data_IF_947326853066
#
_entry.id   IF_947326853066
#
_cell.length_a   1.000
_cell.length_b   1.000
_cell.length_c   1.000
_cell.angle_alpha   90.00
_cell.angle_beta   90.00
_cell.angle_gamma   90.00
#
_symmetry.space_group_name_H-M   'P 1'
#
loop_
_entity.id
_entity.type
_entity.pdbx_description
1 polymer ?
#
# COMPACT_ATOMS: atom_id res chain seq x y z
N UNK A 1 3.13 -7.79 -15.91
CA UNK A 1 2.80 -9.52 -15.30
C UNK A 1 2.88 -9.71 -14.31
N UNK A 2 2.23 -10.24 -13.52
CA UNK A 2 1.94 -10.95 -12.56
C UNK A 2 3.27 -11.65 -11.96
N UNK A 3 3.98 -10.77 -10.92
CA UNK A 3 5.21 -11.60 -10.11
C UNK A 3 4.78 -12.61 -9.36
N UNK A 4 3.46 -12.97 -8.67
CA UNK A 4 3.03 -13.89 -7.73
C UNK A 4 3.16 -15.54 -8.47
N UNK A 5 2.34 -15.19 -10.01
CA UNK A 5 2.02 -15.95 -10.72
C UNK A 5 3.49 -16.93 -11.40
N UNK A 6 4.29 -15.98 -11.89
CA UNK A 6 5.56 -16.41 -12.44
C UNK A 6 6.52 -17.15 -10.76
N UNK A 7 6.27 -16.82 -9.85
CA UNK A 7 6.82 -17.57 -8.49
C UNK A 7 6.02 -18.85 -8.42
N UNK A 8 4.85 -18.69 -8.96
CA UNK A 8 4.10 -19.52 -8.62
C UNK A 8 4.35 -21.06 -9.52
N UNK A 9 4.32 -20.73 -10.57
CA UNK A 9 4.72 -21.52 -12.08
C UNK A 9 6.16 -22.09 -11.43
N UNK A 10 7.06 -21.22 -11.31
CA UNK A 10 8.80 -22.02 -11.10
C UNK A 10 8.24 -22.93 -9.54
N UNK A 11 8.00 -22.67 -9.03
CA UNK A 11 7.24 -23.42 -7.55
C UNK A 11 6.70 -24.55 -7.95
N UNK A 12 5.53 -25.05 -8.86
CA UNK A 12 5.13 -26.65 -9.44
C UNK A 12 6.59 -26.71 -10.41
N UNK A 13 7.17 -26.14 -11.05
CA UNK A 13 8.25 -26.58 -12.18
C UNK A 13 9.26 -27.67 -11.47
N UNK A 14 9.71 -26.92 -10.73
CA UNK A 14 10.76 -26.99 -9.70
C UNK A 14 10.45 -28.34 -8.58
N UNK A 15 9.23 -27.73 -7.80
CA UNK A 15 8.60 -28.99 -7.09
C UNK A 15 8.34 -30.17 -7.76
N UNK A 16 7.65 -30.02 -8.65
CA UNK A 16 7.61 -31.92 -9.91
C UNK A 16 8.61 -32.38 -9.92
N UNK A 17 10.12 -31.33 -10.01
CA UNK A 17 11.45 -32.17 -10.24
C UNK A 17 12.05 -32.52 -8.94
N UNK A 18 11.77 -31.74 -8.03
CA UNK A 18 12.51 -32.06 -6.56
C UNK A 18 11.49 -33.26 -6.10
N UNK A 19 10.24 -33.44 -6.38
CA UNK A 19 9.72 -34.90 -6.07
C UNK A 19 10.01 -35.96 -6.63
N UNK A 20 10.33 -35.66 -7.78
CA UNK A 20 10.49 -36.75 -9.18
C UNK A 20 12.36 -37.35 -8.50
N UNK A 21 13.13 -36.55 -8.27
CA UNK A 21 14.50 -36.93 -7.66
C UNK A 21 14.38 -37.56 -6.65
N UNK A 22 13.33 -37.01 -5.24
CA UNK A 22 13.57 -37.39 -4.02
C UNK A 22 13.04 -39.05 -3.87
N UNK A 23 12.04 -39.03 -4.46
CA UNK A 23 11.58 -40.43 -4.79
C UNK A 23 12.00 -41.36 -6.06
N UNK A 24 12.34 -41.10 -6.92
CA UNK A 24 13.03 -42.05 -7.69
C UNK A 24 14.60 -42.34 -7.77
N UNK A 25 15.14 -40.84 -8.20
CA UNK A 25 16.45 -40.96 -8.49
C UNK A 25 17.61 -40.28 -7.40
N UNK A 26 17.30 -39.83 -6.48
CA UNK A 26 18.24 -39.92 -5.29
C UNK A 26 18.62 -41.04 -4.58
N UNK A 27 17.79 -41.96 -4.56
CA UNK A 27 17.88 -43.17 -4.17
C UNK A 27 18.76 -44.15 -4.76
N UNK A 28 18.62 -43.94 -6.28
CA UNK A 28 19.53 -44.69 -7.20
C UNK A 28 20.92 -44.18 -7.08
N UNK A 29 21.15 -42.76 -7.05
CA UNK A 29 22.41 -42.01 -7.12
C UNK A 29 23.66 -42.85 -5.96
N UNK A 30 24.73 -43.12 -6.41
CA UNK A 30 26.00 -43.22 -5.89
C UNK A 30 26.14 -42.04 -5.11
N UNK A 31 26.80 -41.90 -3.83
CA UNK A 31 27.09 -41.22 -2.86
C UNK A 31 28.43 -39.81 -3.78
N UNK A 32 29.28 -40.03 -4.19
CA UNK A 32 30.45 -39.39 -5.61
C UNK A 32 29.56 -39.09 -6.57
N UNK A 33 28.30 -39.37 -6.79
CA UNK A 33 28.38 -39.17 -8.51
C UNK A 33 27.72 -37.68 -8.56
N UNK A 34 28.13 -37.49 -9.56
CA UNK A 34 27.54 -35.36 -9.98
C UNK A 34 26.01 -35.31 -9.75
N UNK A 35 25.78 -34.55 -9.34
CA UNK A 35 24.31 -34.37 -9.96
C UNK A 35 23.73 -33.58 -11.19
N UNK A 36 22.73 -34.65 -11.86
CA UNK A 36 22.37 -34.00 -13.05
C UNK A 36 21.98 -32.49 -13.13
N UNK A 37 22.17 -31.87 -14.57
CA UNK A 37 22.07 -30.34 -14.20
C UNK A 37 20.71 -30.14 -14.16
N UNK A 38 19.87 -30.93 -14.33
CA UNK A 38 18.08 -30.79 -14.10
C UNK A 38 17.87 -30.79 -12.12
N UNK A 39 18.96 -31.79 -11.86
CA UNK A 39 19.13 -31.44 -10.43
C UNK A 39 19.11 -30.33 -9.52
N UNK A 40 20.01 -29.94 -10.08
CA UNK A 40 21.32 -28.81 -9.78
C UNK A 40 20.58 -27.28 -10.01
N UNK A 41 20.17 -27.20 -11.59
CA UNK A 41 19.39 -25.85 -11.55
C UNK A 41 17.93 -25.88 -11.78
N UNK A 42 17.55 -27.30 -11.14
CA UNK A 42 15.86 -27.47 -11.25
C UNK A 42 15.34 -27.51 -9.55
N UNK A 43 15.30 -28.51 -9.16
CA UNK A 43 15.35 -29.61 -8.53
C UNK A 43 15.60 -28.79 -6.90
N UNK A 44 17.38 -28.63 -7.19
CA UNK A 44 17.55 -28.11 -5.72
C UNK A 44 17.25 -26.16 -5.76
N UNK A 45 16.56 -25.64 -6.23
CA UNK A 45 15.86 -24.18 -5.93
C UNK A 45 14.47 -24.55 -5.37
N UNK A 46 13.81 -25.68 -5.38
CA UNK A 46 12.52 -25.78 -4.55
C UNK A 46 12.08 -25.41 -3.39
N UNK A 47 13.42 -25.62 -2.80
CA UNK A 47 13.22 -25.36 -1.20
C UNK A 47 12.85 -23.71 -1.16
N UNK A 48 14.13 -23.03 -1.76
CA UNK A 48 14.32 -21.43 -1.76
C UNK A 48 12.78 -20.72 -2.05
N UNK A 49 12.60 -21.09 -3.67
CA UNK A 49 11.56 -20.67 -4.15
C UNK A 49 9.91 -20.81 -3.11
N UNK A 50 9.93 -21.83 -2.44
CA UNK A 50 8.98 -22.20 -2.03
C UNK A 50 9.05 -21.21 -0.69
N UNK A 51 10.16 -20.94 -0.21
CA UNK A 51 10.53 -20.13 1.13
C UNK A 51 9.95 -18.79 0.30
N UNK A 52 10.56 -18.09 -0.73
CA UNK A 52 10.23 -17.20 -0.66
C UNK A 52 9.15 -16.73 -1.83
N UNK A 53 8.07 -17.76 -2.20
CA UNK A 53 6.74 -17.65 -2.41
C UNK A 53 5.86 -17.58 -1.52
N UNK A 54 6.34 -18.47 -0.17
CA UNK A 54 5.37 -18.29 0.93
C UNK A 54 5.80 -17.07 1.68
N UNK A 55 7.12 -15.98 1.86
CA UNK A 55 7.48 -15.16 2.23
C UNK A 55 6.46 -13.60 1.75
N UNK A 56 6.21 -14.07 0.37
CA UNK A 56 6.19 -12.53 -0.52
C UNK A 56 4.67 -12.70 -0.78
N UNK A 57 4.09 -14.33 -0.73
CA UNK A 57 2.52 -14.35 -1.03
C UNK A 57 1.95 -13.95 0.23
N UNK A 58 2.36 -14.30 1.24
CA UNK A 58 1.32 -14.12 2.69
C UNK A 58 1.84 -12.96 4.00
N UNK A 59 3.35 -12.94 3.84
CA UNK A 59 3.68 -12.24 4.83
C UNK A 59 3.81 -10.78 4.55
N UNK A 60 5.37 -10.48 3.73
CA UNK A 60 5.74 -9.00 2.99
C UNK A 60 6.29 -8.74 2.33
N UNK A 61 5.40 -7.87 1.40
CA UNK A 61 5.98 -7.47 -0.04
C UNK A 61 6.67 -6.25 0.01
N UNK A 62 8.15 -5.77 -0.85
CA UNK A 62 8.51 -4.54 -0.63
C UNK A 62 8.21 -4.00 -1.90
N UNK A 63 8.15 -2.46 -1.74
CA UNK A 63 7.52 -1.86 -2.40
C UNK A 63 8.37 -0.33 -2.51
N UNK A 64 8.73 -0.11 -3.70
CA UNK A 64 9.46 1.35 -4.13
C UNK A 64 8.60 2.31 -4.02
N UNK A 65 8.42 3.57 -3.55
CA UNK A 65 7.52 4.96 -3.66
C UNK A 65 7.99 5.57 -4.43
N UNK A 66 6.96 5.54 -5.50
CA UNK A 66 7.46 6.41 -7.11
C UNK A 66 6.95 7.96 -7.15
N UNK A 67 6.07 8.05 -6.28
CA UNK A 67 6.10 9.42 -5.90
C UNK A 67 5.55 10.03 -4.83
N UNK A 68 5.63 11.52 -4.61
CA UNK A 68 5.68 12.79 -3.67
C UNK A 68 4.12 12.58 -2.69
N UNK A 69 3.45 11.76 -2.75
CA UNK A 69 1.46 11.97 -2.82
C UNK A 69 1.74 11.58 -0.84
N UNK A 70 2.77 10.98 -0.41
CA UNK A 70 2.85 10.66 1.11
C UNK A 70 3.66 11.41 1.45
N UNK A 71 4.58 12.47 1.10
CA UNK A 71 5.33 13.05 1.65
C UNK A 71 4.85 14.42 2.86
N UNK A 72 5.48 14.44 3.82
CA UNK A 72 6.95 14.18 4.41
C UNK A 72 6.71 12.55 5.03
N UNK A 73 5.62 11.84 5.15
CA UNK A 73 5.62 9.89 5.95
C UNK A 73 6.96 9.71 5.15
N UNK A 74 6.31 8.98 3.82
CA UNK A 74 7.00 8.70 2.85
C UNK A 74 7.55 9.56 1.71
N UNK A 75 9.11 9.04 1.36
CA UNK A 75 9.73 10.22 0.02
C UNK A 75 9.91 9.49 -1.23
N UNK A 76 10.30 9.57 -2.39
CA UNK A 76 10.33 9.15 -3.21
C UNK A 76 12.29 8.24 -3.62
N UNK A 77 11.76 7.29 -3.70
CA UNK A 77 13.03 6.55 -3.52
C UNK A 77 12.88 5.84 -2.31
N UNK A 78 11.82 6.14 -1.38
CA UNK A 78 12.19 5.12 0.06
C UNK A 78 11.53 3.45 -0.79
N UNK A 79 12.44 2.24 -0.02
CA UNK A 79 11.82 1.41 0.08
C UNK A 79 11.49 0.70 0.80
N UNK A 80 9.93 0.34 1.11
CA UNK A 80 9.23 0.25 2.28
C UNK A 80 8.51 -1.17 2.30
N UNK A 81 8.28 -1.67 3.49
CA UNK A 81 7.89 -3.19 3.66
C UNK A 81 6.22 -3.31 4.05
N UNK A 82 5.65 -4.22 2.80
CA UNK A 82 4.07 -4.14 3.60
C UNK A 82 3.64 -5.36 4.22
N UNK A 83 2.86 -5.08 5.04
CA UNK A 83 2.30 -6.48 5.91
C UNK A 83 1.00 -6.76 5.04
N UNK A 84 1.32 -8.37 4.38
CA UNK A 84 -0.04 -8.71 3.73
C UNK A 84 -0.98 -9.52 4.24
N UNK A 85 -0.42 -9.46 5.89
CA UNK A 85 -1.86 -10.92 6.92
C UNK A 85 -2.28 -9.84 7.60
N UNK A 86 -2.18 -8.38 7.51
CA UNK A 86 -2.41 -7.27 9.03
C UNK A 86 -4.05 -7.55 9.07
N UNK A 87 -4.36 -7.20 7.64
CA UNK A 87 -6.06 -7.02 7.04
C UNK A 87 -6.57 -8.61 7.03
N UNK A 88 -6.11 -9.93 7.02
CA UNK A 88 -6.30 -11.06 6.94
C UNK A 88 -5.59 -12.09 5.36
N UNK A 89 -5.78 -13.15 5.38
CA UNK A 89 -4.77 -13.70 4.92
C UNK A 89 -5.64 -14.15 3.13
N UNK A 90 -4.94 -13.60 2.13
CA UNK A 90 -5.48 -13.74 0.32
C UNK A 90 -4.87 -14.93 0.05
N UNK A 91 -5.62 -15.37 -0.57
CA UNK A 91 -4.74 -16.38 -1.62
C UNK A 91 -4.29 -15.22 -3.15
N UNK A 92 -2.72 -15.93 -3.31
CA UNK A 92 -2.07 -15.53 -3.84
C UNK A 92 -2.45 -15.78 -5.48
N UNK A 93 -2.20 -14.70 -6.50
CA UNK A 93 -2.39 -14.94 -7.96
C UNK A 93 -4.18 -13.91 -7.91
N UNK A 94 -5.30 -15.07 -7.34
CA UNK A 94 -6.34 -14.61 -7.20
C UNK A 94 -6.82 -13.58 -5.92
N UNK A 95 -5.98 -13.30 -5.37
CA UNK A 95 -6.39 -12.09 -4.39
C UNK A 95 -7.54 -12.32 -3.11
N UNK A 96 -8.34 -13.69 -3.39
CA UNK A 96 -9.41 -13.80 -2.49
C UNK A 96 -9.05 -14.21 -0.84
N UNK A 97 -10.09 -13.01 -0.24
CA UNK A 97 -9.36 -13.26 1.27
C UNK A 97 -10.58 -14.57 1.62
N UNK A 98 -9.64 -15.07 2.43
CA UNK A 98 -9.89 -16.70 3.04
C UNK A 98 -10.10 -16.52 4.75
N UNK A 99 -9.16 -15.76 5.28
CA UNK A 99 -9.25 -15.98 6.91
C UNK A 99 -8.89 -14.25 7.15
N UNK A 100 -10.16 -13.72 7.73
CA UNK A 100 -10.16 -12.54 8.23
C UNK A 100 -9.36 -12.26 9.34
N UNK A 101 -8.87 -11.35 9.48
CA UNK A 101 -7.61 -11.12 10.74
C UNK A 101 -7.96 -9.90 11.47
N UNK A 102 -8.00 -8.90 10.93
CA UNK A 102 -7.98 -7.66 11.43
C UNK A 102 -8.98 -6.49 10.28
N UNK A 103 -9.33 -5.24 10.70
CA UNK A 103 -10.10 -4.09 9.60
C UNK A 103 -9.00 -3.00 9.75
N UNK A 104 -8.75 -2.51 8.55
CA UNK A 104 -8.15 -1.29 8.21
C UNK A 104 -8.57 -0.24 9.62
N UNK A 105 -7.44 0.12 10.51
CA UNK A 105 -7.99 1.58 11.08
C UNK A 105 -7.28 3.06 10.73
N UNK A 106 -8.37 4.00 11.04
CA UNK A 106 -8.07 5.39 10.73
C UNK A 106 -6.51 5.33 11.38
N UNK A 107 -5.92 6.12 10.17
CA UNK A 107 -4.38 6.61 10.33
C UNK A 107 -3.21 5.46 9.81
N UNK A 108 -3.69 4.57 9.62
CA UNK A 108 -3.29 3.22 8.37
C UNK A 108 -2.79 3.70 7.38
N UNK A 109 -1.18 3.49 6.91
CA UNK A 109 -0.65 3.40 5.86
C UNK A 109 -0.82 2.79 5.31
N UNK A 110 -1.65 2.45 3.95
CA UNK A 110 -2.22 1.31 3.18
C UNK A 110 -1.68 1.10 1.78
N UNK A 111 -1.13 -0.13 1.27
CA UNK A 111 -1.13 -0.41 -0.04
C UNK A 111 -2.38 -1.13 -0.54
N UNK A 112 -2.93 -0.69 -1.84
CA UNK A 112 -3.90 -1.23 -2.07
C UNK A 112 -3.63 -0.98 -3.42
N UNK A 113 -4.39 -1.58 -4.72
CA UNK A 113 -4.68 -1.78 -6.37
C UNK A 113 -5.98 -0.70 -6.30
N UNK A 114 -5.58 0.71 -6.98
CA UNK A 114 -5.87 1.73 -7.75
C UNK A 114 -7.14 1.61 -8.65
N UNK A 115 -8.59 1.60 -7.63
CA UNK A 115 -10.18 1.40 -8.28
C UNK A 115 -10.49 1.73 -9.63
N UNK A 116 -9.71 2.61 -10.44
CA UNK A 116 -9.87 2.61 -11.71
C UNK A 116 -8.91 1.77 -12.65
N UNK A 117 -7.45 1.47 -12.55
CA UNK A 117 -6.57 1.02 -12.75
C UNK A 117 -5.97 -0.03 -12.23
N UNK A 118 -6.67 -1.49 -11.85
CA UNK A 118 -6.14 -2.36 -10.47
C UNK A 118 -4.90 -2.90 -10.61
N UNK A 119 -4.24 -2.90 -11.84
CA UNK A 119 -3.14 -3.29 -12.50
C UNK A 119 -1.73 -2.36 -11.80
N UNK A 120 -2.01 -1.04 -11.07
CA UNK A 120 -1.69 -0.05 -10.30
C UNK A 120 -1.35 0.00 -8.81
N UNK A 121 -0.59 -0.57 -8.02
CA UNK A 121 -0.47 -0.22 -6.66
C UNK A 121 -0.66 1.64 -6.09
N UNK A 122 -1.01 1.70 -5.52
CA UNK A 122 -1.64 3.01 -4.41
C UNK A 122 -1.10 3.16 -3.45
N UNK A 123 -0.34 3.95 -2.99
CA UNK A 123 -0.22 3.79 -1.39
C UNK A 123 -1.03 5.21 -0.78
N UNK A 124 -1.80 4.91 0.13
CA UNK A 124 -2.49 6.20 1.13
C UNK A 124 -2.51 6.22 2.50
N UNK A 125 -3.40 6.80 2.86
CA UNK A 125 -3.39 6.73 4.40
C UNK A 125 -4.56 6.88 4.47
N UNK A 126 -5.43 5.65 5.42
CA UNK A 126 -7.13 5.42 5.62
C UNK A 126 -7.40 6.76 6.66
N UNK A 127 -8.41 7.36 5.81
CA UNK A 127 -8.87 8.66 6.91
C UNK A 127 -10.49 8.38 6.93
N UNK A 128 -11.35 7.69 6.03
CA UNK A 128 -12.68 7.21 6.48
C UNK A 128 -12.98 5.75 6.56
N UNK A 129 -13.43 5.16 7.56
CA UNK A 129 -13.72 3.94 7.72
C UNK A 129 -15.05 3.69 6.89
N UNK A 130 -15.67 2.28 6.77
CA UNK A 130 -16.99 2.26 6.28
C UNK A 130 -18.37 2.68 7.04
N UNK A 131 -19.38 3.27 6.14
CA UNK A 131 -20.19 4.52 7.27
C UNK A 131 -19.50 5.67 7.82
N UNK A 132 -18.46 5.49 7.65
CA UNK A 132 -17.76 7.59 7.98
C UNK A 132 -18.44 8.38 7.03
N UNK A 133 -18.81 9.70 7.46
CA UNK A 133 -18.48 10.53 6.74
C UNK A 133 -17.65 11.62 6.77
N UNK A 134 -16.95 11.72 5.63
CA UNK A 134 -15.54 12.57 5.61
C UNK A 134 -15.62 14.00 4.58
N UNK A 135 -15.34 14.77 5.50
CA UNK A 135 -15.71 15.96 4.50
C UNK A 135 -14.19 16.78 4.84
N UNK A 136 -13.79 17.17 3.73
CA UNK A 136 -12.32 18.07 3.61
C UNK A 136 -12.66 19.49 2.72
N UNK A 137 -12.85 20.43 3.55
CA UNK A 137 -13.47 21.78 2.97
C UNK A 137 -12.17 23.07 3.58
N UNK A 138 -12.34 23.61 2.81
CA UNK A 138 -11.11 25.06 2.94
C UNK A 138 -9.61 24.21 3.83
N UNK A 139 -9.50 23.29 3.11
CA UNK A 139 -8.53 21.85 3.59
C UNK A 139 -8.49 21.89 5.38
N UNK A 140 -9.55 21.51 5.84
CA UNK A 140 -9.81 21.33 7.10
C UNK A 140 -10.34 20.12 7.32
N UNK A 141 -10.22 18.79 7.63
CA UNK A 141 -10.70 17.50 7.62
C UNK A 141 -11.56 17.27 8.67
N UNK A 142 -12.67 17.07 8.47
CA UNK A 142 -14.07 16.57 9.74
C UNK A 142 -14.38 15.39 9.39
N UNK A 143 -14.55 14.42 10.37
CA UNK A 143 -14.69 12.93 10.22
C UNK A 143 -16.42 12.77 11.19
N UNK A 144 -17.80 12.54 10.51
CA UNK A 144 -18.74 12.25 11.24
C UNK A 144 -19.08 13.55 12.01
N UNK A 145 -18.93 14.69 11.48
CA UNK A 145 -18.80 15.96 12.14
C UNK A 145 -18.13 16.41 13.20
N UNK A 146 -16.99 15.88 13.65
CA UNK A 146 -16.08 16.29 14.37
C UNK A 146 -14.71 16.85 13.42
N UNK A 147 -14.06 17.68 13.63
CA UNK A 147 -13.20 18.48 13.42
C UNK A 147 -11.73 17.41 14.17
N UNK A 148 -10.52 17.35 12.99
CA UNK A 148 -9.98 16.22 13.42
C UNK A 148 -8.59 17.25 13.74
N UNK A 149 -8.05 16.71 14.55
CA UNK A 149 -7.43 18.00 15.31
C UNK A 149 -5.98 18.41 14.49
N UNK A 150 -5.58 19.41 14.69
CA UNK A 150 -4.44 19.79 13.28
C UNK A 150 -3.92 21.20 14.13
N UNK A 151 -2.63 20.76 14.07
CA UNK A 151 -1.80 22.14 14.42
C UNK A 151 -0.34 22.27 13.05
N UNK A 152 -0.72 23.27 13.27
CA UNK A 152 1.22 23.74 12.04
C UNK A 152 2.06 23.86 13.00
N UNK A 153 2.96 23.08 12.76
CA UNK A 153 4.65 22.88 13.11
C UNK A 153 5.92 23.12 12.99
N UNK A 154 5.69 23.81 11.54
CA UNK A 154 6.70 24.78 10.58
C UNK A 154 6.55 24.37 9.29
N UNK A 155 7.58 24.73 8.16
CA UNK A 155 6.82 24.99 6.90
C UNK A 155 8.12 23.66 6.45
N UNK A 156 8.05 23.06 5.10
CA UNK A 156 8.31 21.86 4.83
C UNK A 156 9.00 22.61 3.37
N UNK A 157 10.13 22.46 3.17
CA UNK A 157 10.87 22.52 2.09
C UNK A 157 11.05 21.45 0.79
N UNK A 158 10.57 21.65 -0.18
CA UNK A 158 10.72 20.54 -0.86
C UNK A 158 11.59 20.51 -1.61
N UNK A 159 12.95 19.39 -1.64
CA UNK A 159 14.46 19.32 -2.08
C UNK A 159 14.35 19.35 -3.87
N UNK A 160 13.29 19.14 -4.29
CA UNK A 160 13.46 18.82 -5.62
C UNK A 160 12.91 19.68 -6.33
N UNK A 161 11.96 20.64 -5.89
CA UNK A 161 11.13 21.64 -6.46
C UNK A 161 11.41 23.29 -5.82
N UNK A 162 12.32 23.03 -4.57
CA UNK A 162 12.56 24.52 -4.05
C UNK A 162 11.60 25.24 -3.49
N UNK A 163 10.33 24.68 -3.54
CA UNK A 163 8.99 25.64 -2.85
C UNK A 163 9.10 24.92 -1.48
N UNK A 164 8.26 25.91 -0.59
CA UNK A 164 7.63 25.54 1.04
C UNK A 164 6.42 25.19 0.82
N UNK A 165 5.51 24.05 1.50
CA UNK A 165 4.54 23.80 1.61
C UNK A 165 4.44 23.81 3.36
N UNK A 166 3.33 24.87 4.11
CA UNK A 166 2.52 24.52 5.37
C UNK A 166 2.80 22.83 5.79
N UNK A 167 3.18 22.72 6.86
CA UNK A 167 3.33 21.31 7.44
C UNK A 167 2.98 21.38 8.78
N UNK A 168 2.00 20.32 8.99
CA UNK A 168 1.12 19.85 10.36
C UNK A 168 1.14 19.05 10.83
N UNK A 169 1.16 19.10 12.06
CA UNK A 169 0.83 17.64 13.09
C UNK A 169 -0.64 17.59 12.64
N UNK A 170 -1.26 16.08 12.27
CA UNK A 170 -2.42 15.99 12.87
C UNK A 170 -3.18 14.74 13.03
N UNK A 171 -4.20 14.79 13.74
CA UNK A 171 -4.54 13.25 14.60
C UNK A 171 -5.17 12.58 14.27
N UNK A 172 -5.37 11.46 13.34
CA UNK A 172 -6.37 10.69 12.88
C UNK A 172 -6.43 9.10 13.77
N UNK A 173 -7.87 9.35 14.96
CA UNK A 173 -7.66 8.65 16.01
C UNK A 173 -6.58 8.59 16.70
N UNK A 174 -5.80 7.51 17.15
CA UNK A 174 -4.79 7.58 17.90
C UNK A 174 -3.72 7.79 17.07
N UNK A 175 -3.77 7.78 16.01
CA UNK A 175 -2.59 8.20 15.07
C UNK A 175 -2.05 9.75 14.97
N UNK A 176 -0.94 10.34 15.27
CA UNK A 176 -0.64 11.45 14.94
C UNK A 176 0.39 11.51 14.03
N UNK A 177 0.07 12.07 12.95
CA UNK A 177 1.21 11.85 11.67
C UNK A 177 1.34 13.34 10.78
N UNK A 178 2.38 13.47 9.78
CA UNK A 178 2.23 14.92 9.35
C UNK A 178 1.40 15.06 8.50
N UNK A 179 1.04 16.46 7.97
CA UNK A 179 0.65 16.55 6.97
C UNK A 179 0.65 17.73 5.88
N UNK A 180 1.02 18.00 4.57
CA UNK A 180 1.47 18.94 4.37
C UNK A 180 0.06 19.78 3.19
N UNK A 181 -0.29 21.20 3.42
CA UNK A 181 -0.88 22.11 2.42
C UNK A 181 0.20 23.05 1.70
N UNK A 182 -0.25 23.13 0.47
CA UNK A 182 0.33 24.52 -0.35
C UNK A 182 -0.59 25.86 -0.02
N UNK A 183 -0.08 26.83 0.32
CA UNK A 183 -0.72 28.05 1.10
C UNK A 183 -1.92 28.05 -0.44
N UNK A 184 -1.09 28.24 -1.68
CA UNK A 184 -1.72 28.72 -2.90
C UNK A 184 -2.80 27.57 -3.57
N UNK A 185 -2.57 26.87 -3.41
CA UNK A 185 -3.63 25.77 -3.69
C UNK A 185 -5.02 25.87 -3.48
N UNK A 186 -5.70 25.86 -4.42
CA UNK A 186 -7.13 25.99 -4.22
C UNK A 186 -7.75 24.46 -3.38
N UNK A 187 -9.04 24.91 -2.61
CA UNK A 187 -9.96 24.11 -1.76
C UNK A 187 -10.52 22.97 -2.28
N UNK A 188 -10.93 23.35 -3.63
CA UNK A 188 -11.83 22.58 -4.81
C UNK A 188 -10.78 21.73 -5.41
N UNK A 189 -11.85 20.61 -5.69
CA UNK A 189 -11.15 19.42 -6.20
C UNK A 189 -11.72 19.68 -7.60
N UNK A 190 -10.88 20.21 -8.62
CA UNK A 190 -11.09 20.55 -9.69
C UNK A 190 -10.86 19.02 -10.74
N UNK A 191 -10.59 17.85 -10.03
CA UNK A 191 -10.67 16.71 -11.03
C UNK A 191 -11.39 15.60 -10.85
N UNK A 192 -12.59 15.81 -10.24
CA UNK A 192 -13.04 15.02 -9.95
C UNK A 192 -14.14 13.99 -10.38
N UNK A 193 -13.10 12.69 -11.04
CA UNK A 193 -13.66 11.93 -11.64
C UNK A 193 -15.40 11.03 -11.91
N UNK A 194 -15.33 10.55 -12.66
CA UNK A 194 -16.58 9.82 -12.43
C UNK A 194 -16.35 8.52 -11.86
N UNK A 195 -16.72 8.05 -10.92
CA UNK A 195 -16.50 6.60 -10.16
C UNK A 195 -17.56 5.98 -9.23
N UNK A 196 -17.59 4.81 -9.06
CA UNK A 196 -18.64 4.00 -8.06
C UNK A 196 -19.04 4.80 -7.03
N UNK A 197 -20.38 4.93 -6.90
CA UNK A 197 -20.44 4.91 -5.30
C UNK A 197 -20.54 7.02 -5.23
N UNK A 198 -20.21 7.31 -6.68
CA UNK A 198 -19.98 8.68 -6.55
C UNK A 198 -20.89 10.10 -6.30
N UNK A 199 -22.73 9.31 -6.47
CA UNK A 199 -23.97 9.97 -5.60
C UNK A 199 -23.49 9.82 -4.06
N UNK A 200 -22.38 9.50 -3.41
CA UNK A 200 -22.48 9.22 -1.82
C UNK A 200 -21.18 10.91 -1.68
N UNK A 201 -21.10 11.61 -2.26
CA UNK A 201 -20.14 12.64 -2.80
C UNK A 201 -20.68 13.78 -3.19
N UNK A 202 -20.35 14.65 -2.22
CA UNK A 202 -21.38 16.29 -2.69
C UNK A 202 -19.98 17.61 -2.78
N UNK A 203 -19.77 18.07 -4.32
CA UNK A 203 -18.49 18.60 -4.36
C UNK A 203 -18.99 20.34 -4.01
N UNK A 204 -18.20 21.44 -3.73
CA UNK A 204 -18.16 22.75 -4.29
C UNK A 204 -17.48 23.64 -3.84
N UNK A 205 -17.12 25.18 -4.21
CA UNK A 205 -16.18 25.57 -4.04
C UNK A 205 -15.07 24.99 -2.94
N UNK A 206 -15.51 24.67 -2.08
CA UNK A 206 -14.58 24.79 -0.68
C UNK A 206 -14.04 23.19 -0.65
N UNK A 207 -14.58 22.21 -1.17
CA UNK A 207 -14.24 20.99 -1.17
C UNK A 207 -14.95 19.85 -1.84
N UNK A 208 -14.93 18.73 -0.69
CA UNK A 208 -15.76 17.67 -0.79
C UNK A 208 -16.16 16.78 0.23
N UNK A 209 -17.77 16.60 0.34
CA UNK A 209 -18.18 15.94 1.57
C UNK A 209 -18.17 14.20 0.86
N UNK A 210 -18.09 13.22 1.73
CA UNK A 210 -18.67 11.84 0.99
C UNK A 210 -18.83 11.46 2.46
N UNK A 211 -20.13 10.36 2.05
CA UNK A 211 -20.58 8.77 2.86
C UNK A 211 -19.83 8.25 2.37
N UNK A 212 -18.52 7.63 3.07
CA UNK A 212 -17.74 6.15 2.73
C UNK A 212 -18.94 5.00 2.53
N UNK A 213 -19.38 3.86 1.28
CA UNK A 213 -20.13 3.14 1.89
C UNK A 213 -19.59 1.93 2.05
N UNK A 214 -20.51 0.65 2.36
CA UNK A 214 -19.72 -0.47 3.35
C UNK A 214 -18.97 -1.20 2.15
N UNK A 215 -18.17 -1.79 3.56
CA UNK A 215 -17.04 -2.57 2.51
C UNK A 215 -15.81 -1.33 1.64
N UNK A 216 -15.80 0.00 2.14
CA UNK A 216 -14.89 0.70 0.81
C UNK A 216 -14.56 1.44 2.32
N UNK A 217 -13.31 2.27 2.06
CA UNK A 217 -12.67 3.22 2.42
C UNK A 217 -12.44 4.32 1.70
N UNK A 218 -11.55 5.59 2.58
CA UNK A 218 -11.35 6.51 2.03
C UNK A 218 -10.34 7.06 2.27
N UNK A 219 -9.31 7.72 1.47
CA UNK A 219 -7.90 7.13 1.69
C UNK A 219 -7.42 8.92 1.15
N UNK A 220 -6.23 9.11 1.86
CA UNK A 220 -6.16 10.63 1.56
C UNK A 220 -4.47 10.27 1.65
N UNK A 221 -3.68 11.20 0.65
CA UNK A 221 -2.50 11.25 0.91
C UNK A 221 -1.74 12.52 1.90
N UNK A 222 -0.37 12.21 2.60
CA UNK A 222 -0.17 13.38 3.81
C UNK A 222 -0.12 14.60 3.19
N UNK A 223 0.97 14.34 1.23
CA UNK A 223 1.01 15.41 0.70
C UNK A 223 -0.44 15.86 0.03
N UNK A 224 -1.18 16.75 0.78
CA UNK A 224 -2.60 17.12 0.73
C UNK A 224 -2.74 17.72 -0.63
N UNK A 225 -2.36 18.75 -1.26
CA UNK A 225 -2.52 19.46 -2.92
C UNK A 225 -1.59 18.91 -3.74
N UNK A 226 -0.77 17.71 -3.65
CA UNK A 226 -0.08 16.89 -4.75
C UNK A 226 -0.44 15.94 -4.72
N UNK A 227 -1.60 15.15 -3.94
CA UNK A 227 -2.23 13.65 -4.26
C UNK A 227 -3.46 13.35 -4.64
N UNK A 228 -3.40 12.85 -5.87
CA UNK A 228 -4.57 12.52 -6.51
C UNK A 228 -4.90 11.48 -5.84
N UNK A 229 -6.42 11.51 -4.96
CA UNK A 229 -6.73 10.09 -3.26
C UNK A 229 -7.99 10.27 -3.38
N UNK A 230 -8.96 9.89 -2.77
CA UNK A 230 -9.99 9.76 -2.55
C UNK A 230 -11.55 10.99 -2.74
N UNK A 231 -10.56 11.64 -2.85
CA UNK A 231 -11.23 13.18 -2.93
C UNK A 231 -11.23 12.85 -4.32
N UNK A 232 -10.45 12.81 -5.32
CA UNK A 232 -10.51 12.88 -7.11
C UNK A 232 -11.18 11.30 -7.83
N UNK A 233 -11.01 10.21 -7.20
CA UNK A 233 -11.55 8.90 -7.55
C UNK A 233 -12.15 8.57 -6.74
N UNK A 234 -12.65 9.07 -5.53
CA UNK A 234 -13.88 7.99 -4.95
C UNK A 234 -13.17 6.70 -3.59
N UNK A 235 -13.82 5.85 -3.59
CA UNK A 235 -13.44 5.13 -2.49
C UNK A 235 -12.75 3.69 -2.65
N UNK A 236 -12.04 2.93 -1.94
CA UNK A 236 -11.36 2.16 -1.96
C UNK A 236 -11.80 0.69 -1.50
N UNK A 237 -12.47 0.00 -2.43
CA UNK A 237 -13.00 -1.46 -1.83
C UNK A 237 -12.20 -2.34 -1.14
N UNK A 238 -12.76 -2.89 -0.39
CA UNK A 238 -11.96 -3.63 0.75
C UNK A 238 -11.20 -5.25 0.07
N UNK A 239 -11.85 -5.60 -0.96
CA UNK A 239 -11.21 -6.63 -2.27
C UNK A 239 -10.04 -6.09 -2.82
N UNK A 240 -9.36 -4.53 -2.97
CA UNK A 240 -8.49 -3.78 -3.55
C UNK A 240 -7.25 -3.88 -2.44
N UNK A 241 -7.57 -4.14 -1.20
CA UNK A 241 -6.40 -3.68 -0.46
C UNK A 241 -5.24 -4.90 -0.47
N UNK A 242 -4.20 -4.59 -0.33
CA UNK A 242 -2.79 -5.36 -0.78
C UNK A 242 -2.25 -5.85 0.58
N UNK A 243 -2.47 -4.56 1.44
CA UNK A 243 -1.58 -4.72 3.00
C UNK A 243 -1.08 -3.55 3.70
N UNK A 244 -0.98 -3.18 4.88
CA UNK A 244 -0.53 -1.92 5.34
C UNK A 244 1.17 -1.73 5.41
N UNK A 245 1.08 -0.38 5.24
CA UNK A 245 2.50 -0.22 5.00
C UNK A 245 3.29 0.16 6.47
N UNK A 246 4.61 -0.57 7.17
CA UNK A 246 4.71 -0.25 8.14
C UNK A 246 6.18 0.20 8.54
N UNK A 247 7.12 -0.22 7.44
CA UNK A 247 8.69 -0.20 7.68
C UNK A 247 9.67 0.71 6.41
N UNK A 248 10.33 1.38 6.22
CA UNK A 248 11.45 1.52 5.38
C UNK A 248 12.50 0.89 5.61
N UNK A 249 12.60 -0.06 4.74
CA UNK A 249 13.46 -0.75 5.30
C UNK A 249 15.12 -0.53 4.42
N UNK A 250 15.09 0.49 3.08
CA UNK A 250 15.92 1.14 2.34
C UNK A 250 15.81 2.28 1.79
N UNK A 251 16.48 3.35 1.51
CA UNK A 251 16.45 4.39 0.69
C UNK A 251 18.31 4.27 0.57
N UNK A 252 18.33 4.48 -0.75
CA UNK A 252 19.65 4.65 -1.26
C UNK A 252 20.54 6.05 -1.26
N UNK A 253 19.93 7.12 -1.35
CA UNK A 253 20.08 8.32 -0.97
C UNK A 253 20.20 9.05 0.49
N UNK A 254 19.37 8.13 1.57
CA UNK A 254 19.61 8.55 3.10
C UNK A 254 19.24 7.51 3.63
N UNK A 255 20.17 6.88 4.30
CA UNK A 255 20.10 5.44 4.96
C UNK A 255 19.36 5.72 6.71
N UNK A 256 19.75 7.03 7.07
CA UNK A 256 18.67 7.82 8.30
C UNK A 256 17.34 7.49 8.25
N UNK A 257 16.62 7.43 7.14
CA UNK A 257 14.90 6.53 6.45
C UNK A 257 14.81 5.56 7.17
N UNK A 258 15.67 4.38 7.31
CA UNK A 258 15.68 2.99 7.49
C UNK A 258 14.83 2.97 9.29
N UNK A 259 13.88 2.45 9.17
CA UNK A 259 13.18 2.84 10.43
C UNK A 259 11.47 2.46 10.27
N UNK A 260 10.78 2.65 11.39
CA UNK A 260 8.85 2.24 11.13
C UNK A 260 8.31 3.86 11.43
N UNK A 261 7.76 4.16 10.60
CA UNK A 261 6.68 5.48 10.39
C UNK A 261 4.86 4.98 10.78
N UNK A 262 4.58 6.35 11.16
CA UNK A 262 3.02 6.32 11.26
C UNK A 262 2.33 7.37 10.48
#
# INVERSE_FOLDING_TARGET
MNFALILFVLLLITGVLYVVDVLKFRKLRAKDAREPLWVEWGASFFPVILIVFVLRSFLFEPFKIPSGSMIPTLLVGDFILVNKFTYGIRLPVINKKIIDINLPQRGDVMVFRYPEDPSLDYIKRVVGLPGDTVAYQNKKLTINGQPVAIQKIGDYLHPERLYYSEQYQEELGEVAHRALNDTDAPAFIADAARFPHRENCTYNATGVICKVPAGHYFMMGDNRDNSRDSRAWGFVPEENIVGKAFFVWLNFSDFSRIGSFR
#
